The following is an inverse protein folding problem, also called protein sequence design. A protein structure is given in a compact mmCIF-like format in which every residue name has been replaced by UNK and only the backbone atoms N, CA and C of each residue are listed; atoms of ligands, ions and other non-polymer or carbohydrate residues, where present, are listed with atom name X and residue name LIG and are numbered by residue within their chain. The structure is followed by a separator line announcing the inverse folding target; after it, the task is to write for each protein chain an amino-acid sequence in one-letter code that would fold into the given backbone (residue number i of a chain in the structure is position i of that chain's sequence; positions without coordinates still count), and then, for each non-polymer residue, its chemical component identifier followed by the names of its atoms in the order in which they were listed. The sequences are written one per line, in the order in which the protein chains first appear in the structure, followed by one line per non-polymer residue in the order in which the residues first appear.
data_IF_214226611139
#
_entry.id   IF_214226611139
#
_cell.length_a   1.000
_cell.length_b   1.000
_cell.length_c   1.000
_cell.angle_alpha   90.00
_cell.angle_beta   90.00
_cell.angle_gamma   90.00
#
_symmetry.space_group_name_H-M   'P 1'
#
loop_
_entity.id
_entity.type
_entity.pdbx_description
1 polymer ?
#
# COMPACT_ATOMS: atom_id res chain seq x y z
N UNK A 1 -32.59 -7.45 -10.76
CA UNK A 1 -32.36 -8.38 -9.83
C UNK A 1 -32.00 -7.49 -8.19
N UNK A 2 -32.66 -8.62 -7.05
CA UNK A 2 -32.46 -7.33 -6.23
C UNK A 2 -31.40 -6.90 -4.95
N UNK A 3 -30.30 -7.82 -5.38
CA UNK A 3 -28.93 -7.53 -5.03
C UNK A 3 -28.19 -6.66 -5.50
N UNK A 4 -28.84 -5.65 -6.27
CA UNK A 4 -27.46 -4.66 -6.08
C UNK A 4 -27.78 -3.48 -5.23
N UNK A 5 -26.58 -3.52 -4.48
CA UNK A 5 -26.79 -2.36 -3.52
C UNK A 5 -26.20 -0.84 -4.43
N UNK A 6 -26.70 0.12 -4.42
CA UNK A 6 -26.32 1.32 -5.02
C UNK A 6 -25.85 2.10 -3.83
N UNK A 7 -24.48 2.33 -3.68
CA UNK A 7 -24.11 3.17 -2.77
C UNK A 7 -24.43 4.64 -2.97
N UNK A 8 -25.17 5.10 -1.78
CA UNK A 8 -25.49 6.46 -1.39
C UNK A 8 -24.18 7.66 -1.50
N UNK A 9 -24.96 8.72 -1.35
CA UNK A 9 -23.94 9.60 -1.22
C UNK A 9 -23.18 9.99 -0.24
N UNK A 10 -21.26 10.04 -0.36
CA UNK A 10 -21.15 9.86 0.90
C UNK A 10 -20.31 8.39 1.76
N UNK A 11 -21.19 7.13 0.51
CA UNK A 11 -20.75 5.82 1.32
C UNK A 11 -19.48 5.33 0.53
N UNK A 12 -18.54 5.27 1.13
CA UNK A 12 -17.22 4.11 0.81
C UNK A 12 -17.54 2.75 0.64
N UNK A 13 -17.23 2.93 -0.69
CA UNK A 13 -17.52 1.39 -1.42
C UNK A 13 -16.09 0.50 -2.01
N UNK A 14 -15.60 -0.87 -1.33
CA UNK A 14 -14.54 -1.43 -1.83
C UNK A 14 -14.84 -1.97 -2.76
N UNK A 15 -13.95 -2.02 -3.66
CA UNK A 15 -13.95 -2.51 -4.89
C UNK A 15 -12.64 -3.36 -5.28
N UNK A 16 -12.21 -4.68 -5.36
CA UNK A 16 -11.08 -5.39 -5.57
C UNK A 16 -10.07 -4.73 -4.59
N UNK A 17 -10.22 -4.40 -3.57
CA UNK A 17 -8.96 -3.53 -2.68
C UNK A 17 -8.56 -2.17 -3.12
N UNK A 18 -9.39 -1.16 -3.71
CA UNK A 18 -9.77 0.18 -4.18
C UNK A 18 -10.90 0.57 -3.14
N UNK A 19 -10.95 1.66 -2.89
CA UNK A 19 -11.85 2.04 -2.42
C UNK A 19 -12.29 3.62 -3.27
N UNK A 20 -13.76 3.81 -3.52
CA UNK A 20 -14.51 4.82 -3.80
C UNK A 20 -15.59 5.70 -3.43
N UNK A 21 -15.47 6.69 -3.23
CA UNK A 21 -16.56 7.51 -2.34
C UNK A 21 -16.36 9.04 -1.80
N UNK A 22 -16.65 9.65 -1.51
CA UNK A 22 -16.34 11.83 -0.85
C UNK A 22 -16.55 11.48 0.49
N UNK A 23 -15.47 12.09 0.82
CA UNK A 23 -15.40 12.69 2.37
C UNK A 23 -14.57 11.54 3.19
N UNK A 24 -13.67 10.82 2.58
CA UNK A 24 -12.12 10.89 3.16
C UNK A 24 -10.84 10.50 2.44
N UNK A 25 -10.06 10.57 3.74
CA UNK A 25 -8.82 10.97 3.36
C UNK A 25 -8.38 9.59 2.14
N UNK A 26 -7.44 10.08 1.50
CA UNK A 26 -7.12 8.96 0.27
C UNK A 26 -5.81 8.39 0.52
N UNK A 27 -5.12 8.99 1.92
CA UNK A 27 -3.61 8.62 2.65
C UNK A 27 -4.47 7.45 3.45
N UNK A 28 -5.85 7.36 4.00
CA UNK A 28 -6.17 5.92 5.19
C UNK A 28 -6.44 4.67 4.21
N UNK A 29 -6.58 4.93 2.59
CA UNK A 29 -7.14 3.57 2.33
C UNK A 29 -5.48 3.12 1.83
N UNK A 30 -4.58 3.63 1.82
CA UNK A 30 -3.04 3.22 1.88
C UNK A 30 -2.93 2.72 3.35
N UNK A 31 -3.14 2.62 4.58
CA UNK A 31 -3.10 2.38 5.82
C UNK A 31 -2.26 0.75 5.79
N UNK A 32 -3.81 -0.07 5.24
CA UNK A 32 -3.52 -1.54 5.30
C UNK A 32 -2.00 -1.89 4.20
N UNK A 33 -1.84 -1.29 3.26
CA UNK A 33 -0.71 -1.79 2.45
C UNK A 33 0.32 -1.87 3.35
N UNK A 34 0.37 -0.11 3.94
CA UNK A 34 1.60 0.53 4.67
C UNK A 34 2.41 -0.90 5.74
N UNK A 35 1.24 -1.13 6.11
CA UNK A 35 1.60 -2.14 7.65
C UNK A 35 1.94 -3.33 6.90
N UNK A 36 1.15 -3.60 6.23
CA UNK A 36 1.60 -5.20 5.30
C UNK A 36 2.85 -5.34 4.76
N UNK A 37 3.21 -4.50 4.24
CA UNK A 37 4.59 -3.91 4.02
C UNK A 37 5.60 -4.30 4.65
N UNK A 38 5.50 -3.35 5.93
CA UNK A 38 6.33 -3.23 7.02
C UNK A 38 6.60 -4.63 7.44
N UNK A 39 5.63 -5.29 7.99
CA UNK A 39 5.36 -6.69 8.32
C UNK A 39 6.08 -7.63 7.41
N UNK A 40 6.63 -7.58 6.17
CA UNK A 40 6.65 -8.30 5.54
C UNK A 40 8.40 -8.05 5.29
N UNK A 41 8.48 -6.94 5.35
CA UNK A 41 10.33 -6.80 4.88
C UNK A 41 10.92 -6.63 6.68
N UNK A 42 10.40 -6.63 7.65
CA UNK A 42 10.51 -6.98 9.29
C UNK A 42 10.88 -8.58 8.84
N UNK A 43 9.90 -9.04 8.21
CA UNK A 43 10.15 -10.45 8.46
C UNK A 43 11.69 -11.04 7.75
N UNK A 44 11.99 -10.20 6.56
CA UNK A 44 12.70 -10.88 5.69
C UNK A 44 14.46 -10.11 6.03
N UNK A 45 14.21 -9.54 6.59
CA UNK A 45 15.42 -8.27 7.60
C UNK A 45 15.68 -9.60 8.75
N UNK A 46 14.74 -10.47 9.23
CA UNK A 46 15.35 -11.57 10.55
C UNK A 46 16.00 -12.17 9.64
N UNK A 47 16.32 -12.40 8.49
CA UNK A 47 17.29 -13.42 7.61
C UNK A 47 18.64 -12.84 6.94
N UNK A 48 19.04 -11.57 8.06
CA UNK A 48 20.34 -10.89 7.63
C UNK A 48 20.38 -11.14 6.24
N UNK A 49 20.30 -10.21 5.27
CA UNK A 49 20.59 -10.36 4.14
C UNK A 49 21.12 -9.32 4.12
N UNK A 50 22.07 -9.58 3.18
CA UNK A 50 23.57 -8.42 2.47
C UNK A 50 22.69 -7.09 2.03
N UNK A 51 23.47 -6.00 1.79
CA UNK A 51 22.80 -4.55 1.68
C UNK A 51 22.07 -4.87 0.16
N UNK A 52 22.79 -5.21 -0.80
CA UNK A 52 22.50 -5.90 -2.33
C UNK A 52 20.49 -6.74 -2.20
N UNK A 53 21.24 -7.79 -1.32
CA UNK A 53 20.16 -8.22 -0.83
C UNK A 53 18.46 -7.58 -0.19
N UNK A 54 18.84 -6.70 1.00
CA UNK A 54 17.91 -5.87 1.12
C UNK A 54 17.21 -4.65 0.07
N UNK A 55 18.11 -4.08 -1.13
CA UNK A 55 17.77 -3.28 -1.67
C UNK A 55 16.54 -3.98 -3.10
N UNK A 56 17.06 -5.35 -3.34
CA UNK A 56 16.58 -5.64 -4.32
C UNK A 56 15.30 -6.38 -3.66
N UNK A 57 15.02 -6.73 -2.27
CA UNK A 57 13.66 -7.55 -1.10
C UNK A 57 12.83 -6.10 -1.28
N UNK A 58 13.33 -4.95 -0.62
CA UNK A 58 12.56 -3.42 -0.84
C UNK A 58 11.89 -3.71 -2.12
N UNK A 59 12.77 -3.37 -3.02
CA UNK A 59 12.03 -2.81 -4.66
C UNK A 59 11.31 -3.94 -4.62
N UNK A 60 11.15 -5.26 -4.39
CA UNK A 60 10.10 -6.18 -5.43
C UNK A 60 9.11 -6.10 -4.54
N UNK A 61 9.24 -6.16 -3.05
CA UNK A 61 8.22 -6.32 -1.84
C UNK A 61 7.02 -4.75 -2.29
N UNK A 62 7.62 -3.32 -2.01
CA UNK A 62 7.33 -2.42 -2.22
C UNK A 62 6.18 -2.02 -3.25
N UNK A 63 7.43 -2.56 -4.55
CA UNK A 63 7.07 -2.41 -5.69
C UNK A 63 5.60 -3.73 -5.99
N UNK A 64 5.46 -4.45 -5.68
CA UNK A 64 5.06 -5.81 -6.05
C UNK A 64 2.83 -5.44 -5.18
N UNK A 65 3.27 -4.46 -3.58
CA UNK A 65 2.34 -4.16 -2.76
C UNK A 65 1.25 -2.97 -3.47
N UNK A 66 1.99 -2.25 -4.17
CA UNK A 66 1.83 -0.73 -4.54
C UNK A 66 1.21 -0.51 -5.84
N UNK A 67 1.65 -1.37 -6.68
CA UNK A 67 1.63 -1.32 -8.44
C UNK A 67 0.32 -0.83 -8.69
N UNK A 68 -0.36 -2.17 -8.42
CA UNK A 68 -2.49 -2.30 -8.68
C UNK A 68 -2.70 -1.42 -8.00
N UNK A 69 -2.59 -0.76 -6.86
CA UNK A 69 -3.72 0.29 -5.95
C UNK A 69 -3.51 1.63 -6.70
N UNK A 70 -1.79 1.78 -6.93
CA UNK A 70 -1.41 2.88 -7.72
C UNK A 70 -2.19 3.32 -9.17
N UNK A 71 -2.28 2.00 -10.12
CA UNK A 71 -3.04 2.30 -11.26
C UNK A 71 -4.70 2.30 -11.12
N UNK A 72 -4.86 1.67 -9.71
CA UNK A 72 -6.49 1.82 -9.69
C UNK A 72 -7.47 3.02 -9.24
N UNK A 73 -6.51 3.52 -8.30
CA UNK A 73 -6.87 5.13 -7.64
C UNK A 73 -5.87 6.13 -7.06
N UNK A 74 -4.42 5.93 -8.04
CA UNK A 74 -3.28 7.05 -7.64
C UNK A 74 -3.07 6.54 -6.09
N UNK A 75 -1.70 7.58 -5.66
CA UNK A 75 -1.12 7.10 -4.76
C UNK A 75 -0.41 9.02 -4.58
N UNK A 76 -1.03 9.44 -3.39
CA UNK A 76 -1.05 10.67 -3.27
C UNK A 76 0.61 10.63 -2.68
N UNK A 77 1.50 11.82 -2.71
CA UNK A 77 2.76 12.08 -2.32
C UNK A 77 3.27 11.79 -0.82
N UNK A 78 2.16 12.20 0.31
CA UNK A 78 2.50 11.52 1.47
C UNK A 78 2.75 9.94 1.57
N UNK A 79 2.34 9.72 0.74
CA UNK A 79 1.75 7.92 0.44
C UNK A 79 3.39 7.52 0.26
N UNK A 80 3.44 8.17 -0.99
CA UNK A 80 4.86 7.87 -1.51
C UNK A 80 6.23 8.19 -0.69
N UNK A 81 6.21 9.70 -0.18
CA UNK A 81 7.28 9.88 1.07
C UNK A 81 6.94 8.21 1.97
N UNK A 82 6.04 8.03 2.62
CA UNK A 82 6.16 7.17 3.53
C UNK A 82 6.58 5.71 2.92
N UNK A 83 6.56 5.25 2.16
CA UNK A 83 7.33 4.32 1.33
C UNK A 83 8.83 4.53 0.94
N UNK A 84 9.08 5.56 0.71
CA UNK A 84 10.37 6.18 0.60
C UNK A 84 10.85 5.44 1.79
N UNK A 85 10.72 6.49 2.90
CA UNK A 85 10.57 5.89 4.31
C UNK A 85 11.43 5.05 5.11
N UNK A 86 10.45 3.86 4.71
CA UNK A 86 10.21 2.61 4.75
C UNK A 86 11.34 1.45 3.82
N UNK A 87 11.80 2.18 2.93
CA UNK A 87 12.56 1.10 2.07
C UNK A 87 13.96 2.23 2.69
N UNK A 88 14.28 2.83 2.85
CA UNK A 88 15.45 3.61 3.74
C UNK A 88 15.70 3.06 4.47
N UNK A 89 14.80 3.45 5.88
CA UNK A 89 14.62 2.87 7.05
C UNK A 89 14.90 1.05 6.94
N UNK A 90 14.81 0.42 6.37
CA UNK A 90 15.37 -1.45 5.61
C UNK A 90 16.53 -1.84 5.22
N UNK A 91 16.79 -0.59 4.20
CA UNK A 91 18.41 -0.75 3.56
C UNK A 91 19.52 -0.59 4.28
N UNK A 92 19.36 0.81 5.32
CA UNK A 92 20.34 1.27 5.92
C UNK A 92 20.21 0.33 7.17
#
# INVERSE_FOLDING_TARGET
PPDIHIAGEGEMVRLLGSYYGYGFEQTEVWQPVIEKVKATLERWGRHKPTLAGRCRAATAIVGSFTQYLTRAQGMPEATLDTFEKIIDDFVF
#
